data_IF_691650658439
#
_entry.id   IF_691650658439
#
_cell.length_a   1.000
_cell.length_b   1.000
_cell.length_c   1.000
_cell.angle_alpha   90.00
_cell.angle_beta   90.00
_cell.angle_gamma   90.00
#
_symmetry.space_group_name_H-M   'P 1'
#
loop_
_entity.id
_entity.type
_entity.pdbx_description
1 polymer ?
#
# COMPACT_ATOMS: atom_id res chain seq x y z
N UNK A 1 6.39 3.52 13.61
CA UNK A 1 6.33 1.53 12.56
C UNK A 1 5.73 0.87 13.87
N UNK A 2 5.06 -0.28 13.38
CA UNK A 2 4.65 -1.21 13.91
C UNK A 2 5.06 -2.67 13.11
N UNK A 3 5.49 -3.41 13.46
CA UNK A 3 5.91 -4.83 12.39
C UNK A 3 4.60 -5.69 12.77
N UNK A 4 3.79 -6.15 11.69
CA UNK A 4 3.06 -7.53 12.16
C UNK A 4 2.82 -8.72 12.60
N UNK A 5 4.47 -9.38 12.10
CA UNK A 5 4.94 -10.39 12.25
C UNK A 5 6.67 -9.87 12.98
N UNK A 6 7.09 -11.32 13.17
CA UNK A 6 8.61 -10.99 13.35
C UNK A 6 9.36 -10.93 12.67
N UNK A 7 10.22 -9.56 13.10
CA UNK A 7 11.01 -8.89 11.74
C UNK A 7 12.57 -8.44 11.87
N UNK A 8 13.32 -8.67 11.05
CA UNK A 8 14.72 -8.23 11.42
C UNK A 8 14.79 -6.44 10.71
N UNK A 9 15.29 -5.25 10.75
CA UNK A 9 15.38 -4.11 10.58
C UNK A 9 16.58 -3.61 10.27
N UNK A 10 17.46 -3.11 9.23
CA UNK A 10 17.82 -3.13 8.29
C UNK A 10 18.48 -0.80 8.64
N UNK A 11 18.95 -0.64 9.48
CA UNK A 11 18.84 1.03 9.54
C UNK A 11 19.99 1.36 9.31
N UNK A 12 20.37 2.87 8.92
CA UNK A 12 21.17 3.53 8.54
C UNK A 12 21.14 4.41 8.98
N UNK A 13 21.84 5.67 9.63
CA UNK A 13 22.34 7.09 9.71
C UNK A 13 22.26 7.76 8.70
N UNK A 14 22.17 9.16 8.99
CA UNK A 14 21.89 9.74 7.97
C UNK A 14 23.74 10.01 6.94
N UNK A 15 24.75 10.06 8.00
CA UNK A 15 25.91 10.18 7.89
C UNK A 15 26.25 8.96 6.96
N UNK A 16 26.18 7.95 7.41
CA UNK A 16 26.12 6.26 6.63
C UNK A 16 25.88 6.96 5.15
N UNK A 17 24.50 6.52 5.27
CA UNK A 17 23.92 6.84 3.77
C UNK A 17 24.48 7.97 3.21
N UNK A 18 24.91 9.51 3.46
CA UNK A 18 25.61 10.16 2.98
C UNK A 18 26.97 9.33 2.36
N UNK A 19 27.89 9.34 3.42
CA UNK A 19 28.91 8.15 2.67
C UNK A 19 28.56 7.23 1.50
N UNK A 20 27.49 6.26 2.01
CA UNK A 20 27.42 5.54 1.01
C UNK A 20 27.20 6.06 -0.34
N UNK A 21 26.27 7.02 -0.72
CA UNK A 21 26.26 7.67 -1.85
C UNK A 21 27.72 8.37 -2.85
N UNK A 22 28.50 8.80 -1.39
CA UNK A 22 29.52 9.36 -2.01
C UNK A 22 30.53 8.12 -2.87
N UNK A 23 30.38 6.79 -2.24
CA UNK A 23 31.33 5.91 -2.64
C UNK A 23 30.72 4.93 -3.68
N UNK A 24 29.61 4.73 -3.56
CA UNK A 24 28.23 4.28 -4.68
C UNK A 24 27.28 4.87 -5.62
N UNK A 25 28.33 5.70 -6.46
CA UNK A 25 27.24 6.73 -7.46
C UNK A 25 26.13 5.83 -7.66
N UNK A 26 26.06 4.53 -8.31
CA UNK A 26 25.00 4.25 -8.76
C UNK A 26 23.58 4.00 -7.53
N UNK A 27 24.34 4.53 -6.34
CA UNK A 27 22.70 4.23 -5.59
C UNK A 27 22.14 5.37 -5.66
N UNK A 28 22.61 6.59 -5.88
CA UNK A 28 21.72 7.76 -6.17
C UNK A 28 21.31 7.94 -7.01
N UNK A 29 21.28 6.90 -8.11
CA UNK A 29 20.29 6.78 -8.91
C UNK A 29 19.19 5.63 -8.96
N UNK A 30 19.64 4.89 -8.22
CA UNK A 30 18.79 3.57 -7.33
C UNK A 30 17.50 4.71 -7.02
N UNK A 31 17.81 5.33 -5.53
CA UNK A 31 17.01 6.11 -4.69
C UNK A 31 16.72 7.06 -5.78
N UNK A 32 16.96 7.86 -6.38
CA UNK A 32 15.69 8.57 -7.51
C UNK A 32 15.21 7.90 -8.14
N UNK A 33 15.10 6.71 -8.69
CA UNK A 33 13.74 5.80 -9.49
C UNK A 33 13.43 5.29 -8.10
N UNK A 34 13.59 4.66 -7.17
CA UNK A 34 12.77 4.20 -5.91
C UNK A 34 11.82 5.58 -5.30
N UNK A 35 12.29 6.87 -5.20
CA UNK A 35 11.90 8.28 -5.00
C UNK A 35 10.75 7.86 -6.14
N UNK A 36 11.18 8.64 -7.66
CA UNK A 36 10.01 8.64 -8.46
C UNK A 36 8.98 7.46 -8.24
N UNK A 37 9.09 6.10 -8.07
CA UNK A 37 8.08 4.87 -8.42
C UNK A 37 7.49 5.07 -7.05
N UNK A 38 7.83 5.79 -5.97
CA UNK A 38 7.10 5.74 -4.76
C UNK A 38 6.00 7.26 -4.96
N UNK A 39 6.38 8.06 -5.27
CA UNK A 39 5.67 9.66 -6.14
C UNK A 39 4.40 8.86 -6.71
N UNK A 40 4.81 8.47 -8.04
CA UNK A 40 3.74 7.80 -9.00
C UNK A 40 2.84 7.47 -7.80
N UNK A 41 3.20 6.43 -7.35
CA UNK A 41 2.22 5.43 -5.87
C UNK A 41 1.10 6.31 -5.39
N UNK A 42 2.01 7.12 -4.48
CA UNK A 42 1.17 8.17 -3.93
C UNK A 42 0.40 9.05 -4.91
N UNK A 43 0.07 9.50 -5.48
CA UNK A 43 -0.66 10.46 -6.74
C UNK A 43 -1.61 9.47 -6.85
N UNK A 44 -1.36 8.11 -7.94
CA UNK A 44 -2.53 7.47 -7.97
C UNK A 44 -3.25 7.15 -7.19
N UNK A 45 -2.69 6.98 -5.61
CA UNK A 45 -3.70 6.66 -4.21
C UNK A 45 -4.52 8.23 -3.81
N UNK A 46 -3.59 9.30 -4.10
CA UNK A 46 -4.63 10.53 -3.77
C UNK A 46 -5.71 10.92 -4.89
N UNK A 47 -5.65 10.21 -6.49
CA UNK A 47 -6.09 10.79 -7.39
C UNK A 47 -7.72 9.40 -6.72
N UNK A 48 -7.41 8.37 -6.41
CA UNK A 48 -8.28 7.10 -6.24
C UNK A 48 -8.81 7.90 -4.79
N UNK A 49 -8.43 8.37 -3.61
CA UNK A 49 -8.75 8.91 -3.04
C UNK A 49 -10.13 10.14 -3.01
N UNK A 50 -9.73 11.02 -4.22
CA UNK A 50 -10.68 11.77 -4.02
C UNK A 50 -11.47 11.80 -5.47
N UNK A 51 -11.39 10.28 -6.38
CA UNK A 51 -12.55 9.98 -7.37
C UNK A 51 -13.24 9.14 -7.28
N UNK A 52 -12.82 7.97 -6.59
CA UNK A 52 -13.16 6.90 -7.13
C UNK A 52 -13.80 6.01 -5.79
N UNK A 53 -15.06 5.30 -6.10
CA UNK A 53 -16.10 4.81 -4.89
C UNK A 53 -14.97 3.91 -3.80
N UNK A 54 -15.29 3.24 -2.72
CA UNK A 54 -14.71 2.17 -2.19
C UNK A 54 -14.69 1.32 -2.05
N UNK A 55 -15.32 0.61 -3.65
CA UNK A 55 -15.55 -0.42 -4.22
C UNK A 55 -14.23 -0.82 -5.13
N UNK A 56 -14.19 0.44 -5.78
CA UNK A 56 -12.74 0.75 -6.80
C UNK A 56 -11.80 0.66 -6.15
N UNK A 57 -11.53 1.24 -5.35
CA UNK A 57 -10.27 1.62 -3.66
C UNK A 57 -10.01 0.14 -3.36
N UNK A 58 -11.07 -1.23 -3.56
CA UNK A 58 -10.87 -2.10 -2.53
C UNK A 58 -10.38 -3.01 -3.52
N UNK A 59 -11.41 -2.99 -4.77
CA UNK A 59 -10.96 -4.07 -6.19
C UNK A 59 -9.23 -3.83 -6.50
N UNK A 60 -8.79 -2.34 -6.46
CA UNK A 60 -7.25 -2.06 -6.90
C UNK A 60 -6.30 -3.07 -5.76
N UNK A 61 -6.89 -2.50 -4.69
CA UNK A 61 -6.00 -2.97 -3.17
C UNK A 61 -5.84 -4.47 -3.62
N UNK A 62 -6.52 -5.15 -3.50
CA UNK A 62 -6.80 -6.61 -3.81
C UNK A 62 -5.73 -7.17 -5.10
N UNK A 63 -6.11 -6.44 -6.15
CA UNK A 63 -5.59 -6.62 -7.60
C UNK A 63 -3.64 -6.55 -7.58
N UNK A 64 -3.44 -4.99 -6.46
CA UNK A 64 -2.16 -4.94 -6.59
C UNK A 64 -1.34 -5.90 -5.95
N UNK A 65 -2.13 -6.06 -4.43
CA UNK A 65 -1.32 -6.82 -3.73
C UNK A 65 -2.35 -7.77 -2.86
N UNK A 66 -2.11 -9.25 -3.81
CA UNK A 66 -2.72 -10.44 -3.80
C UNK A 66 -2.63 -11.10 -2.17
N UNK A 67 -3.34 -11.47 -1.87
CA UNK A 67 -2.92 -11.73 0.00
C UNK A 67 -3.36 -10.83 1.07
N UNK A 68 -3.34 -9.73 0.18
CA UNK A 68 -3.46 -8.72 1.83
C UNK A 68 -4.39 -8.99 2.99
N UNK A 69 -5.57 -9.03 2.61
CA UNK A 69 -6.49 -9.55 3.05
C UNK A 69 -6.02 -10.83 4.41
N UNK A 70 -5.54 -11.40 4.47
CA UNK A 70 -4.52 -12.65 5.18
C UNK A 70 -3.58 -11.89 6.22
N UNK A 71 -2.95 -10.90 5.47
CA UNK A 71 -1.98 -10.63 6.26
C UNK A 71 -2.39 -8.75 7.18
N UNK A 72 -3.50 -8.49 6.58
CA UNK A 72 -3.92 -7.12 7.92
C UNK A 72 -4.78 -7.53 7.71
N UNK A 73 -5.38 -7.16 9.30
CA UNK A 73 -6.61 -7.06 10.02
C UNK A 73 -7.53 -5.95 8.96
N UNK A 74 -8.43 -6.51 9.32
CA UNK A 74 -9.75 -6.01 8.26
C UNK A 74 -10.45 -4.67 8.99
N UNK A 75 -9.91 -3.69 10.23
CA UNK A 75 -10.25 -3.06 10.42
C UNK A 75 -9.11 -1.57 10.42
N UNK A 76 -7.84 -1.76 10.09
CA UNK A 76 -6.37 -1.53 9.01
C UNK A 76 -7.02 -0.82 7.45
N UNK A 77 -7.33 -2.32 7.03
CA UNK A 77 -8.17 -2.15 5.25
C UNK A 77 -8.93 -1.16 5.76
N UNK A 78 -10.20 -1.21 6.00
CA UNK A 78 -11.49 -0.16 6.07
C UNK A 78 -10.56 1.14 6.53
N UNK A 79 -10.01 1.30 7.67
CA UNK A 79 -9.42 2.66 7.41
C UNK A 79 -8.54 3.22 6.65
N UNK A 80 -7.90 2.34 5.72
CA UNK A 80 -6.85 2.35 4.45
C UNK A 80 -8.08 2.73 3.44
N UNK A 81 -9.34 2.84 3.31
CA UNK A 81 -9.91 2.72 2.52
C UNK A 81 -10.82 3.80 3.00
N UNK A 82 -10.99 4.20 4.03
CA UNK A 82 -11.79 5.42 4.52
C UNK A 82 -13.17 5.26 4.61
N UNK A 83 -13.11 3.90 4.81
CA UNK A 83 -14.60 3.55 5.73
C UNK A 83 -14.42 2.74 6.86
N UNK A 84 -16.06 2.22 7.74
CA UNK A 84 -16.13 2.02 8.69
C UNK A 84 -16.18 0.01 8.16
N UNK A 85 -15.40 -0.58 9.29
CA UNK A 85 -15.05 -2.09 9.16
C UNK A 85 -16.26 -2.66 8.76
N UNK A 86 -17.27 -2.07 9.12
CA UNK A 86 -18.82 -2.20 9.01
C UNK A 86 -19.33 -2.40 7.90
N UNK A 87 -18.99 -0.98 6.79
CA UNK A 87 -19.33 -0.77 5.64
C UNK A 87 -18.47 -1.83 4.71
N UNK A 88 -17.32 -2.40 5.13
CA UNK A 88 -16.21 -3.02 4.37
C UNK A 88 -16.70 -4.60 4.14
N UNK A 89 -17.01 -4.97 5.35
CA UNK A 89 -17.95 -6.37 5.51
C UNK A 89 -19.26 -6.53 4.42
N UNK A 90 -19.77 -5.27 4.48
CA UNK A 90 -21.05 -5.13 3.67
C UNK A 90 -21.19 -5.52 2.10
N UNK A 91 -20.08 -4.40 1.67
CA UNK A 91 -19.62 -4.34 0.00
C UNK A 91 -18.88 -5.83 -0.22
N UNK A 92 -17.92 -6.40 0.85
CA UNK A 92 -17.46 -7.82 0.13
C UNK A 92 -18.26 -8.40 0.05
N UNK A 93 -19.52 -9.10 0.75
CA UNK A 93 -20.80 -9.32 0.60
C UNK A 93 -21.39 -9.37 -1.01
N UNK A 94 -21.18 -7.89 -1.02
CA UNK A 94 -21.95 -7.38 -2.51
C UNK A 94 -21.46 -7.90 -3.69
N UNK A 95 -19.71 -7.50 -3.74
CA UNK A 95 -19.08 -8.22 -4.72
C UNK A 95 -19.05 -9.52 -4.78
N UNK A 96 -19.10 -10.37 -4.01
CA UNK A 96 -19.33 -12.01 -3.86
C UNK A 96 -20.58 -12.14 -4.16
N UNK A 97 -21.27 -11.98 -4.38
CA UNK A 97 -22.67 -11.27 -4.81
C UNK A 97 -23.03 -11.30 -6.23
N UNK A 98 -22.38 -10.45 -6.60
CA UNK A 98 -22.33 -10.10 -8.15
C UNK A 98 -21.68 -11.14 -8.56
N UNK A 99 -20.58 -11.42 -8.46
CA UNK A 99 -19.82 -12.45 -8.76
C UNK A 99 -20.27 -13.68 -9.09
N UNK A 100 -21.37 -14.02 -8.04
CA UNK A 100 -21.52 -15.41 -8.39
C UNK A 100 -23.00 -15.56 -9.31
N UNK A 101 -23.52 -14.11 -9.71
CA UNK A 101 -24.98 -13.91 -10.51
C UNK A 101 -24.37 -13.69 -11.96
N UNK A 102 -22.63 -13.67 -12.16
CA UNK A 102 -22.55 -13.82 -13.50
C UNK A 102 -22.15 -14.92 -14.09
#
# INVERSE_FOLDING_TARGET
MQAMEDSWILEFSKTDIEYLFSKVTSLERLFRIMAQRTLAVLQKRFLMTISASAEDRYLELISRHHGIEQLVPQHQIASYLGILPESLSRMKKQIVEKASKK
#
